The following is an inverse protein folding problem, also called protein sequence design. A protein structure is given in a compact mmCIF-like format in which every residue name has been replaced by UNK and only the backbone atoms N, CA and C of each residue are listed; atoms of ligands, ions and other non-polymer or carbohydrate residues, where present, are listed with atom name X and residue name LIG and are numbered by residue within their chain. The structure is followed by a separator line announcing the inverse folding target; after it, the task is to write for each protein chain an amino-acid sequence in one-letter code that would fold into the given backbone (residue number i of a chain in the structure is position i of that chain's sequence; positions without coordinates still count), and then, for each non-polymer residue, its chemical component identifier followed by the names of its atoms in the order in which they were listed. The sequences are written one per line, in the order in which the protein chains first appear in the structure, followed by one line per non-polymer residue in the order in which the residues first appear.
data_IF_821596471718
#
_entry.id   IF_821596471718
#
_cell.length_a   1.000
_cell.length_b   1.000
_cell.length_c   1.000
_cell.angle_alpha   90.00
_cell.angle_beta   90.00
_cell.angle_gamma   90.00
#
_symmetry.space_group_name_H-M   'P 1'
#
loop_
_entity.id
_entity.type
_entity.pdbx_description
1 polymer ?
#
# COMPACT_ATOMS: atom_id res chain seq x y z
N UNK A 1 75.90 -27.36 -10.04
CA UNK A 1 74.45 -27.04 -9.60
C UNK A 1 73.82 -26.01 -10.29
N UNK A 2 72.34 -26.75 -10.89
CA UNK A 2 71.60 -25.84 -11.43
C UNK A 2 70.58 -26.21 -11.25
N UNK A 3 69.70 -25.52 -10.83
CA UNK A 3 68.42 -25.73 -10.27
C UNK A 3 67.56 -25.78 -11.17
N UNK A 4 65.95 -26.99 -11.21
CA UNK A 4 65.10 -27.32 -11.57
C UNK A 4 64.31 -26.03 -11.37
N UNK A 5 63.60 -25.41 -12.33
CA UNK A 5 62.72 -24.08 -12.27
C UNK A 5 61.39 -24.88 -12.39
N UNK A 6 60.72 -25.73 -11.73
CA UNK A 6 59.51 -26.20 -12.11
C UNK A 6 58.38 -24.76 -12.03
N UNK A 7 57.80 -24.94 -13.16
CA UNK A 7 57.28 -23.53 -12.88
C UNK A 7 55.87 -23.58 -12.27
N UNK A 8 55.74 -23.20 -10.95
CA UNK A 8 54.16 -23.59 -10.33
C UNK A 8 53.15 -23.24 -11.26
N UNK A 9 52.47 -24.25 -11.92
CA UNK A 9 51.10 -23.52 -12.86
C UNK A 9 49.87 -23.20 -11.23
N UNK A 10 49.65 -21.73 -11.07
CA UNK A 10 48.71 -21.23 -10.30
C UNK A 10 47.29 -22.36 -10.86
N UNK A 11 46.69 -22.88 -9.81
CA UNK A 11 45.17 -23.51 -9.99
C UNK A 11 44.17 -22.56 -9.74
N UNK A 12 43.56 -22.23 -11.51
CA UNK A 12 42.63 -21.86 -11.26
C UNK A 12 41.17 -22.15 -10.78
N UNK A 13 40.80 -21.79 -9.62
CA UNK A 13 39.36 -21.36 -8.89
C UNK A 13 38.68 -21.95 -9.71
N UNK A 14 37.76 -23.15 -9.43
CA UNK A 14 36.39 -23.01 -10.59
C UNK A 14 35.44 -22.46 -9.57
N UNK A 15 34.89 -21.84 -10.79
CA UNK A 15 34.07 -20.62 -10.99
C UNK A 15 32.49 -21.33 -10.34
N UNK A 16 32.36 -21.76 -9.04
CA UNK A 16 31.24 -21.99 -8.31
C UNK A 16 30.42 -20.95 -8.77
N UNK A 17 29.46 -21.02 -9.66
CA UNK A 17 28.30 -19.95 -10.44
C UNK A 17 27.65 -19.56 -8.62
N UNK A 18 27.66 -18.64 -8.31
CA UNK A 18 26.92 -17.93 -7.08
C UNK A 18 25.62 -18.62 -7.55
N UNK A 19 25.02 -19.52 -6.53
CA UNK A 19 23.43 -19.57 -6.15
C UNK A 19 22.50 -18.40 -6.23
N UNK A 20 22.21 -17.97 -7.11
CA UNK A 20 21.07 -16.43 -6.52
C UNK A 20 20.28 -17.04 -5.95
N UNK A 21 20.32 -16.64 -4.40
CA UNK A 21 19.20 -16.79 -3.64
C UNK A 21 18.14 -16.92 -4.28
N UNK A 22 17.48 -17.72 -3.86
CA UNK A 22 15.89 -18.04 -4.68
C UNK A 22 14.99 -16.83 -4.20
N UNK A 23 14.58 -16.12 -5.06
CA UNK A 23 13.89 -14.90 -4.99
C UNK A 23 12.31 -15.39 -4.59
N UNK A 24 12.33 -15.52 -3.04
CA UNK A 24 11.16 -15.55 -2.66
C UNK A 24 9.90 -15.08 -3.59
N UNK A 25 8.76 -16.00 -4.09
CA UNK A 25 8.36 -15.44 -5.01
C UNK A 25 7.49 -14.28 -4.54
N UNK A 26 8.07 -12.81 -4.43
CA UNK A 26 7.28 -12.04 -3.56
C UNK A 26 5.81 -11.97 -4.48
N UNK A 27 4.95 -11.44 -4.06
CA UNK A 27 3.62 -11.67 -4.86
C UNK A 27 3.33 -9.78 -5.29
N UNK A 28 4.44 -8.95 -5.54
CA UNK A 28 4.80 -7.84 -6.47
C UNK A 28 4.05 -7.77 -7.50
N UNK A 29 3.32 -6.99 -7.42
CA UNK A 29 2.33 -6.79 -8.73
C UNK A 29 0.94 -7.38 -8.40
N UNK A 30 0.32 -7.99 -7.71
CA UNK A 30 -0.59 -8.74 -7.00
C UNK A 30 -1.48 -7.16 -6.95
N UNK A 31 -2.54 -7.38 -7.64
CA UNK A 31 -3.84 -6.55 -7.46
C UNK A 31 -4.75 -7.53 -6.78
N UNK A 32 -5.14 -6.71 -5.39
CA UNK A 32 -6.74 -6.85 -5.09
C UNK A 32 -7.27 -6.11 -5.14
N UNK A 33 -8.64 -6.53 -5.27
CA UNK A 33 -9.92 -5.57 -5.45
C UNK A 33 -10.64 -5.81 -4.18
N UNK A 34 -11.25 -4.67 -3.85
CA UNK A 34 -12.47 -4.74 -2.94
C UNK A 34 -13.56 -4.10 -3.43
N UNK A 35 -14.52 -4.94 -3.86
CA UNK A 35 -15.98 -4.01 -4.24
C UNK A 35 -16.83 -4.26 -2.92
N UNK A 36 -16.84 -3.29 -2.06
CA UNK A 36 -18.20 -3.03 -0.91
C UNK A 36 -19.44 -2.63 -1.91
N UNK A 37 -20.29 -3.93 -2.14
CA UNK A 37 -21.44 -3.87 -2.54
C UNK A 37 -22.26 -2.44 -2.39
N UNK A 38 -22.84 -2.23 -3.09
CA UNK A 38 -24.09 -0.66 -3.75
C UNK A 38 -24.59 -0.77 -2.49
N UNK A 39 -24.87 0.90 -2.01
CA UNK A 39 -25.51 1.10 -0.80
C UNK A 39 -26.80 0.70 -0.97
N UNK A 40 -27.66 -0.38 0.41
CA UNK A 40 -29.04 -0.55 -0.10
C UNK A 40 -29.52 0.73 0.64
N UNK A 41 -31.04 0.92 -0.01
CA UNK A 41 -31.94 2.22 0.17
C UNK A 41 -31.70 2.39 1.58
N UNK A 42 -31.70 2.15 2.38
CA UNK A 42 -31.89 1.87 3.88
C UNK A 42 -30.33 2.82 4.49
N UNK A 43 -29.53 2.73 4.24
CA UNK A 43 -28.71 3.69 4.48
C UNK A 43 -28.23 4.86 3.47
N UNK A 44 -28.96 5.07 2.69
CA UNK A 44 -29.13 6.37 1.87
C UNK A 44 -29.13 7.43 3.23
N UNK A 45 -30.18 7.13 4.00
CA UNK A 45 -30.55 8.32 4.55
C UNK A 45 -29.46 8.85 5.71
N UNK A 46 -28.91 7.84 5.87
CA UNK A 46 -27.22 8.07 7.00
C UNK A 46 -26.46 8.51 6.15
N UNK A 47 -26.20 8.32 4.96
CA UNK A 47 -25.46 8.23 4.43
C UNK A 47 -25.02 9.97 4.20
N UNK A 48 -26.39 10.51 3.61
CA UNK A 48 -26.09 12.28 3.42
C UNK A 48 -26.06 12.79 4.39
N UNK A 49 -26.83 12.48 5.50
CA UNK A 49 -25.89 13.54 6.76
C UNK A 49 -24.87 13.38 7.28
N UNK A 50 -24.15 12.32 7.20
CA UNK A 50 -23.14 12.61 7.22
C UNK A 50 -21.74 12.61 6.68
N UNK A 51 -21.79 12.13 5.38
CA UNK A 51 -21.17 12.23 4.29
C UNK A 51 -21.43 13.09 3.05
N UNK A 52 -20.69 13.53 2.14
CA UNK A 52 -20.73 14.49 1.10
C UNK A 52 -21.01 13.38 0.13
N UNK A 53 -21.77 14.07 -0.99
CA UNK A 53 -22.63 13.44 -2.39
C UNK A 53 -21.76 13.27 -3.17
N UNK A 54 -20.78 13.97 -3.09
CA UNK A 54 -20.02 13.53 -3.91
C UNK A 54 -18.62 12.50 -3.77
N UNK A 55 -18.21 11.25 -4.51
CA UNK A 55 -17.38 10.36 -4.14
C UNK A 55 -16.53 11.07 -4.98
N UNK A 56 -14.87 10.73 -4.71
CA UNK A 56 -13.73 11.07 -5.07
C UNK A 56 -12.67 10.10 -4.99
N UNK A 57 -11.80 9.71 -6.03
CA UNK A 57 -11.06 9.15 -6.51
C UNK A 57 -9.30 9.46 -6.32
N UNK A 58 -9.05 8.88 -4.71
CA UNK A 58 -7.86 8.75 -4.29
C UNK A 58 -6.94 7.68 -4.21
N UNK A 59 -5.41 8.53 -4.06
CA UNK A 59 -4.92 7.09 -4.11
C UNK A 59 -3.99 7.53 -2.71
N UNK A 60 -3.54 6.53 -2.34
CA UNK A 60 -2.65 6.66 -0.84
C UNK A 60 -1.25 6.42 -1.12
N UNK A 61 -0.28 6.28 -0.73
CA UNK A 61 0.93 6.09 -1.02
C UNK A 61 1.80 5.82 0.14
N UNK A 62 3.26 5.04 0.25
CA UNK A 62 3.86 4.73 1.47
C UNK A 62 3.17 4.04 2.43
N UNK A 63 1.77 3.25 2.53
CA UNK A 63 1.73 2.04 2.92
C UNK A 63 2.82 0.77 2.90
N UNK A 64 2.81 0.63 4.26
CA UNK A 64 3.84 -1.04 4.20
C UNK A 64 2.86 -2.05 3.51
N UNK A 65 4.14 -3.02 2.73
CA UNK A 65 3.32 -4.04 2.43
C UNK A 65 2.78 -5.20 3.33
N UNK A 66 2.78 -5.35 4.78
CA UNK A 66 2.95 -6.24 5.49
C UNK A 66 1.43 -5.46 6.56
N UNK A 67 1.09 -4.38 5.91
CA UNK A 67 0.22 -4.19 6.57
C UNK A 67 -1.45 -5.05 5.95
N UNK A 68 -2.25 -5.46 6.59
CA UNK A 68 -3.30 -6.17 5.42
C UNK A 68 -4.38 -5.40 4.92
N UNK A 69 -5.09 -5.67 3.71
CA UNK A 69 -5.96 -4.81 2.98
C UNK A 69 -7.08 -4.26 3.79
N UNK A 70 -7.88 -5.61 4.85
CA UNK A 70 -8.79 -5.17 5.83
C UNK A 70 -8.19 -4.15 6.64
N UNK A 71 -7.19 -4.35 7.75
CA UNK A 71 -6.79 -3.35 8.34
C UNK A 71 -6.67 -1.91 7.81
N UNK A 72 -6.50 -1.60 6.73
CA UNK A 72 -6.52 -0.39 5.89
C UNK A 72 -8.23 0.21 5.63
N UNK A 73 -8.84 -1.15 5.10
CA UNK A 73 -9.96 -0.55 4.89
C UNK A 73 -10.75 -0.07 6.10
N UNK A 74 -10.71 -0.48 7.33
CA UNK A 74 -11.27 -0.16 8.45
C UNK A 74 -11.15 1.05 8.69
N UNK A 75 -9.43 1.46 9.18
CA UNK A 75 -8.86 2.66 9.12
C UNK A 75 -9.51 3.81 8.71
N UNK A 76 -9.85 3.98 6.86
CA UNK A 76 -10.30 4.46 5.84
C UNK A 76 -11.68 4.91 6.29
N UNK A 77 -12.55 3.61 6.57
CA UNK A 77 -13.46 3.73 6.80
C UNK A 77 -13.88 4.34 8.27
N UNK A 78 -13.06 4.31 9.11
CA UNK A 78 -13.08 5.02 10.75
C UNK A 78 -12.67 6.34 10.41
N UNK A 79 -11.69 6.74 10.29
CA UNK A 79 -11.08 8.69 9.78
C UNK A 79 -11.35 9.09 8.98
N UNK A 80 -11.63 8.64 7.87
CA UNK A 80 -11.69 9.28 5.96
C UNK A 80 -13.33 9.44 5.75
N UNK A 81 -13.88 8.54 5.73
CA UNK A 81 -14.95 8.41 5.59
C UNK A 81 -15.86 7.19 5.04
N UNK A 82 -16.65 6.88 4.13
CA UNK A 82 -17.46 5.56 3.30
C UNK A 82 -16.77 5.85 2.26
N UNK A 83 -16.36 4.53 2.02
CA UNK A 83 -15.49 3.78 0.90
C UNK A 83 -16.23 2.60 0.05
N UNK A 84 -16.43 2.92 -1.05
CA UNK A 84 -17.37 2.25 -2.06
C UNK A 84 -16.28 1.52 -2.79
N UNK A 85 -15.23 1.50 -3.10
CA UNK A 85 -14.23 0.77 -4.10
C UNK A 85 -12.95 0.89 -3.77
N UNK A 86 -12.36 -0.17 -3.03
CA UNK A 86 -10.71 -0.10 -2.93
C UNK A 86 -9.79 -1.11 -4.00
N UNK A 87 -8.83 -0.59 -3.97
CA UNK A 87 -8.03 -1.56 -5.06
C UNK A 87 -7.02 -1.44 -4.94
N UNK A 88 -5.91 -2.41 -4.22
CA UNK A 88 -4.59 -2.87 -4.00
C UNK A 88 -3.52 -2.95 -4.86
N UNK A 89 -2.60 -2.40 -4.82
CA UNK A 89 -1.33 -3.00 -5.68
C UNK A 89 -0.28 -2.90 -4.81
N UNK A 90 0.14 -4.73 -4.50
CA UNK A 90 1.38 -4.68 -4.22
C UNK A 90 2.81 -4.46 -4.29
N UNK A 91 3.83 -3.81 -4.10
CA UNK A 91 5.16 -3.69 -4.64
C UNK A 91 6.14 -4.33 -3.57
N UNK A 92 7.35 -3.61 -3.80
CA UNK A 92 8.25 -4.21 -2.80
C UNK A 92 8.18 -4.19 -1.17
N UNK A 93 8.61 -2.96 -0.71
CA UNK A 93 8.64 -2.80 0.69
C UNK A 93 6.84 -2.19 0.77
N UNK A 94 6.52 -1.31 0.28
CA UNK A 94 5.21 -0.61 0.03
C UNK A 94 3.73 -1.02 -1.09
N UNK A 95 2.25 -0.37 -0.68
CA UNK A 95 1.64 -0.72 -1.43
C UNK A 95 1.18 0.61 -1.88
N UNK A 96 0.38 0.59 -2.76
CA UNK A 96 -0.33 1.49 -3.22
C UNK A 96 -1.67 0.81 -3.47
N UNK A 97 -2.53 1.73 -2.72
CA UNK A 97 -3.79 1.88 -2.52
C UNK A 97 -5.12 2.76 -2.99
N UNK A 98 -5.55 2.83 -3.73
CA UNK A 98 -6.43 3.59 -4.55
C UNK A 98 -7.89 3.67 -4.17
N UNK A 99 -8.49 4.45 -3.90
CA UNK A 99 -9.75 4.63 -3.23
C UNK A 99 -11.07 5.04 -3.80
N UNK A 100 -12.17 4.56 -3.87
CA UNK A 100 -13.07 5.77 -4.22
C UNK A 100 -13.61 5.77 -3.03
N UNK A 101 -14.16 6.82 -2.60
CA UNK A 101 -14.71 6.86 -1.50
C UNK A 101 -15.22 8.13 -0.69
N UNK A 102 -16.30 8.11 -0.73
CA UNK A 102 -16.90 9.84 0.25
C UNK A 102 -16.81 10.00 1.46
N UNK A 103 -16.04 11.63 1.40
CA UNK A 103 -15.50 11.91 2.65
C UNK A 103 -17.05 12.51 3.87
N UNK A 104 -16.29 12.23 4.44
CA UNK A 104 -17.01 12.21 6.02
C UNK A 104 -17.26 13.93 5.62
N UNK A 105 -18.30 14.54 6.36
CA UNK A 105 -18.54 16.38 6.51
C UNK A 105 -17.37 17.03 6.88
N UNK A 106 -16.72 16.38 8.04
CA UNK A 106 -15.55 17.14 8.73
C UNK A 106 -14.33 17.19 7.90
N UNK A 107 -14.50 15.64 7.42
CA UNK A 107 -12.83 15.11 6.67
C UNK A 107 -12.82 16.42 5.56
N UNK A 108 -13.67 16.24 4.98
CA UNK A 108 -14.39 17.31 3.88
C UNK A 108 -13.39 18.61 4.03
N UNK A 109 -13.75 19.31 5.38
CA UNK A 109 -13.82 20.68 5.91
C UNK A 109 -12.15 20.81 5.53
N UNK A 110 -11.46 19.44 6.16
CA UNK A 110 -9.64 19.41 6.27
C UNK A 110 -9.20 19.34 4.73
N UNK A 111 -9.76 18.74 4.39
CA UNK A 111 -9.02 18.73 3.00
C UNK A 111 -9.22 20.20 2.27
N UNK A 112 -10.62 20.32 2.40
CA UNK A 112 -10.11 21.90 1.78
C UNK A 112 -9.28 22.80 2.01
N UNK A 113 -9.53 23.11 3.51
CA UNK A 113 -8.05 24.03 3.73
C UNK A 113 -7.15 23.16 3.61
N UNK A 114 -6.66 22.03 2.59
CA UNK A 114 -5.52 21.78 2.53
C UNK A 114 -4.45 21.09 3.06
N UNK A 115 -5.14 20.09 3.91
CA UNK A 115 -4.87 18.92 4.44
C UNK A 115 -4.67 17.39 3.37
N UNK A 116 -3.52 17.28 3.35
CA UNK A 116 -3.14 16.16 2.80
C UNK A 116 -2.93 15.07 3.29
N UNK A 117 -2.56 14.64 4.05
CA UNK A 117 -2.25 13.65 4.93
C UNK A 117 -3.38 12.87 5.74
N UNK A 118 -3.44 11.44 5.72
CA UNK A 118 -4.15 10.84 6.31
C UNK A 118 -3.68 10.43 7.65
N UNK A 119 -3.86 10.31 8.90
CA UNK A 119 -3.54 9.53 9.69
C UNK A 119 -3.96 7.80 10.07
N UNK A 120 -3.51 7.08 10.56
CA UNK A 120 -3.78 5.52 10.18
C UNK A 120 -2.94 5.17 11.64
N UNK A 121 -4.12 5.14 12.72
CA UNK A 121 -3.18 4.13 14.25
C UNK A 121 -3.06 2.60 13.89
N UNK A 122 -1.78 2.08 14.11
CA UNK A 122 -1.79 1.11 13.86
C UNK A 122 -0.64 0.58 15.65
N UNK A 123 -1.16 -0.30 16.26
CA UNK A 123 -0.58 -0.81 17.62
C UNK A 123 -0.16 0.56 18.79
N UNK A 124 -0.93 1.16 18.63
CA UNK A 124 -0.77 3.04 19.37
C UNK A 124 0.41 3.76 18.48
N UNK A 125 0.49 3.37 17.35
CA UNK A 125 1.11 4.01 16.83
C UNK A 125 0.33 5.01 15.51
N UNK A 126 0.43 6.07 15.47
CA UNK A 126 0.13 7.28 14.14
C UNK A 126 1.14 7.16 13.03
N UNK A 127 0.31 6.65 12.09
CA UNK A 127 1.47 7.08 11.07
C UNK A 127 0.60 7.69 9.84
N UNK A 128 1.47 9.05 9.14
CA UNK A 128 0.87 10.27 8.48
C UNK A 128 0.90 9.25 7.28
N UNK A 129 0.14 9.47 6.36
CA UNK A 129 0.01 8.39 4.50
C UNK A 129 -0.55 9.52 4.03
N UNK A 130 0.46 9.99 2.37
CA UNK A 130 0.01 10.61 1.84
C UNK A 130 -0.97 10.34 0.75
N UNK A 131 -1.58 11.18 0.34
CA UNK A 131 -3.05 11.03 -0.33
C UNK A 131 -2.96 11.91 -1.48
N UNK A 132 -3.44 11.39 -2.55
CA UNK A 132 -3.52 12.28 -4.02
C UNK A 132 -4.54 12.05 -4.30
N UNK A 133 -5.48 13.54 -4.99
CA UNK A 133 -6.56 13.44 -5.54
C UNK A 133 -6.17 12.86 -7.41
N UNK A 134 -6.76 11.57 -7.63
CA UNK A 134 -6.38 10.84 -8.49
C UNK A 134 -7.11 11.20 -10.14
#
# INVERSE_FOLDING_TARGET
MEIDNEKQTKKKCPNKKRKRARVQQVKNGTINVTELGMIGDDDKDRLEKHFTDRSRDITFYDIPAYWSDDEIFAQLRDNVGFVEYMRTKRCHKYKTVRVTLRFSNEYEKIYKEGGVNVSLTRNGRQYFIRMFDS
#
